data_IF_273556530511
#
_entry.id   IF_273556530511
#
_cell.length_a   1.000
_cell.length_b   1.000
_cell.length_c   1.000
_cell.angle_alpha   90.00
_cell.angle_beta   90.00
_cell.angle_gamma   90.00
#
_symmetry.space_group_name_H-M   'P 1'
#
loop_
_entity.id
_entity.type
_entity.pdbx_description
1 polymer ?
#
# COMPACT_ATOMS: atom_id res chain seq x y z
N UNK A 1 15.72 4.65 -12.07
CA UNK A 1 17.70 5.21 -11.11
C UNK A 1 18.02 5.52 -12.87
N UNK A 2 19.09 6.13 -13.34
CA UNK A 2 19.90 6.08 -14.39
C UNK A 2 21.21 6.62 -14.01
N UNK A 3 22.16 5.92 -13.50
CA UNK A 3 23.45 5.87 -12.53
C UNK A 3 22.87 6.47 -11.43
N UNK A 4 23.47 7.71 -11.15
CA UNK A 4 23.15 8.38 -9.81
C UNK A 4 22.26 9.40 -10.25
N UNK A 5 21.45 9.33 -11.16
CA UNK A 5 20.37 10.27 -11.70
C UNK A 5 18.80 9.47 -10.85
N UNK A 6 18.07 10.25 -10.03
CA UNK A 6 16.68 9.86 -9.77
C UNK A 6 15.45 10.71 -10.87
N UNK A 7 15.61 9.62 -11.97
CA UNK A 7 14.22 10.26 -12.89
C UNK A 7 12.74 10.36 -12.73
N UNK A 8 12.07 10.95 -12.85
CA UNK A 8 10.86 10.56 -12.02
C UNK A 8 10.42 9.77 -13.66
N UNK A 9 9.02 9.06 -12.65
CA UNK A 9 8.41 8.08 -13.80
C UNK A 9 7.18 8.18 -13.83
N UNK A 10 6.84 7.87 -12.25
CA UNK A 10 5.37 8.35 -12.27
C UNK A 10 5.04 8.65 -10.43
N UNK A 11 3.92 9.85 -10.70
CA UNK A 11 3.60 10.48 -9.49
C UNK A 11 1.87 9.92 -9.23
N UNK A 12 1.94 9.33 -7.95
CA UNK A 12 0.76 8.81 -7.16
C UNK A 12 0.51 9.54 -6.18
N UNK A 13 -1.26 9.79 -6.39
CA UNK A 13 -2.04 10.63 -5.53
C UNK A 13 -2.64 10.14 -4.66
N UNK A 14 -2.72 10.20 -3.68
CA UNK A 14 -3.49 9.82 -2.26
C UNK A 14 -4.93 9.46 -2.41
N UNK A 15 -5.49 8.48 -1.82
CA UNK A 15 -6.72 7.80 -1.60
C UNK A 15 -7.16 7.12 -3.20
N UNK A 16 -8.42 7.19 -3.58
CA UNK A 16 -8.75 6.66 -4.62
C UNK A 16 -8.68 7.60 -6.07
N UNK A 17 -7.35 8.50 -5.83
CA UNK A 17 -7.05 9.16 -6.83
C UNK A 17 -7.40 10.82 -7.11
N UNK A 18 -8.80 10.85 -6.26
CA UNK A 18 -9.08 12.07 -6.35
C UNK A 18 -9.07 12.84 -5.24
N UNK A 19 -8.09 12.50 -3.68
CA UNK A 19 -7.79 12.94 -2.67
C UNK A 19 -6.70 13.72 -3.11
N UNK A 20 -6.81 15.66 -2.31
CA UNK A 20 -5.32 16.12 -3.11
C UNK A 20 -4.50 15.45 -1.89
N UNK A 21 -3.02 15.29 -2.56
CA UNK A 21 -1.93 15.10 -1.90
C UNK A 21 -1.24 14.07 -2.19
N UNK A 22 -0.16 13.62 -1.80
CA UNK A 22 1.15 12.68 -2.37
C UNK A 22 0.41 11.77 -1.66
N UNK A 23 0.65 10.28 -2.33
CA UNK A 23 0.60 8.96 -1.81
C UNK A 23 1.99 8.53 -1.09
N UNK A 24 1.68 8.01 0.44
CA UNK A 24 2.65 7.68 1.18
C UNK A 24 3.09 5.94 0.65
N UNK A 25 4.02 5.75 0.04
CA UNK A 25 4.66 4.69 -0.47
C UNK A 25 5.41 4.08 0.48
N UNK A 26 5.31 2.70 1.12
CA UNK A 26 6.08 2.43 2.18
C UNK A 26 6.97 1.11 1.80
N UNK A 27 5.89 0.53 0.80
CA UNK A 27 6.58 -0.94 0.25
C UNK A 27 6.28 -1.12 -1.71
N UNK A 28 7.54 -1.63 -1.88
CA UNK A 28 7.32 -1.59 -3.28
C UNK A 28 7.37 -3.48 -3.62
N UNK A 29 6.69 -3.86 -4.41
CA UNK A 29 6.57 -5.49 -4.74
C UNK A 29 6.34 -5.48 -6.31
N UNK A 30 6.99 -6.37 -6.96
CA UNK A 30 6.40 -6.83 -8.31
C UNK A 30 5.29 -7.77 -8.62
N UNK A 31 4.42 -7.88 -9.23
CA UNK A 31 3.51 -9.20 -9.36
C UNK A 31 3.21 -9.13 -10.67
N UNK A 32 3.54 -9.95 -11.89
CA UNK A 32 3.13 -10.25 -12.95
C UNK A 32 3.12 -9.24 -13.73
N UNK A 33 4.20 -8.60 -13.65
CA UNK A 33 4.92 -7.48 -14.84
C UNK A 33 4.75 -5.83 -14.18
N UNK A 34 3.49 -5.76 -13.36
CA UNK A 34 2.95 -4.74 -12.51
C UNK A 34 3.90 -4.70 -10.91
N UNK A 35 4.30 -2.58 -10.94
CA UNK A 35 4.70 -2.53 -9.83
C UNK A 35 3.70 -1.86 -8.82
N UNK A 36 3.91 -2.92 -7.41
CA UNK A 36 2.60 -2.43 -6.98
C UNK A 36 3.45 -1.54 -5.63
N UNK A 37 2.82 -0.50 -5.00
CA UNK A 37 3.45 0.59 -4.12
C UNK A 37 2.17 0.51 -3.12
N UNK A 38 2.59 0.09 -1.94
CA UNK A 38 1.59 0.44 -0.90
C UNK A 38 1.60 1.53 0.47
N UNK A 39 1.07 1.56 1.07
CA UNK A 39 1.24 2.31 2.35
C UNK A 39 1.30 0.92 3.89
N UNK A 40 1.46 1.48 4.65
CA UNK A 40 1.66 1.35 6.08
C UNK A 40 0.72 0.28 6.68
N UNK A 41 -0.96 0.75 5.61
CA UNK A 41 -1.74 -0.17 6.41
C UNK A 41 -2.40 -0.38 7.69
N UNK A 42 -2.09 1.21 8.34
CA UNK A 42 -2.60 1.32 9.62
C UNK A 42 -3.99 1.68 9.52
N UNK A 43 -4.60 1.67 11.06
CA UNK A 43 -5.97 3.04 10.70
C UNK A 43 -5.29 4.58 10.90
N UNK A 44 -6.34 5.32 10.41
CA UNK A 44 -5.65 6.76 11.21
C UNK A 44 -6.36 7.01 12.14
N UNK A 45 -5.80 6.67 13.05
CA UNK A 45 -5.94 7.13 14.85
C UNK A 45 -5.97 8.43 14.78
N UNK A 46 -6.53 9.54 15.97
CA UNK A 46 -6.26 10.42 16.53
C UNK A 46 -4.68 9.94 16.90
N UNK A 47 -3.94 11.11 17.34
CA UNK A 47 -2.81 11.16 18.68
C UNK A 47 -2.91 10.38 19.40
N UNK A 48 -4.06 10.30 20.29
CA UNK A 48 -4.94 9.99 21.22
C UNK A 48 -5.72 8.51 20.99
N UNK A 49 -4.77 7.40 20.23
CA UNK A 49 -5.51 6.58 19.45
C UNK A 49 -7.17 6.22 19.19
N UNK A 50 -8.13 7.14 19.29
CA UNK A 50 -9.30 7.22 18.83
C UNK A 50 -9.66 6.77 17.29
N UNK A 51 -10.33 5.58 16.75
CA UNK A 51 -10.36 5.19 15.61
C UNK A 51 -11.23 6.67 14.69
N UNK A 52 -10.35 7.01 13.43
CA UNK A 52 -10.89 8.46 12.88
C UNK A 52 -11.40 8.00 11.51
N UNK A 53 -10.73 6.72 10.69
CA UNK A 53 -11.48 6.26 9.29
C UNK A 53 -10.40 5.40 9.04
N UNK A 54 -10.88 4.70 7.93
CA UNK A 54 -10.31 3.09 7.38
C UNK A 54 -9.36 4.11 5.66
N UNK A 55 -9.92 4.83 5.31
CA UNK A 55 -10.13 5.14 4.15
C UNK A 55 -8.59 5.43 3.06
N UNK A 56 -7.96 6.42 3.42
CA UNK A 56 -6.68 6.52 2.35
C UNK A 56 -5.31 5.94 2.53
N UNK A 57 -5.09 5.23 3.72
CA UNK A 57 -3.77 4.57 3.86
C UNK A 57 -3.73 3.33 4.11
N UNK A 58 -5.45 2.64 3.50
CA UNK A 58 -4.98 0.91 2.90
C UNK A 58 -5.36 0.93 1.17
N UNK A 59 -5.49 1.74 0.74
CA UNK A 59 -5.02 1.85 -0.80
C UNK A 59 -3.79 1.50 -1.10
N UNK A 60 -3.17 1.03 -2.41
CA UNK A 60 -2.11 0.62 -3.09
C UNK A 60 -2.01 0.77 -4.40
N UNK A 61 -1.31 1.22 -4.80
CA UNK A 61 -1.14 1.69 -6.87
C UNK A 61 -0.28 0.86 -7.71
N UNK A 62 -1.37 0.09 -8.01
CA UNK A 62 -1.03 -1.00 -9.17
C UNK A 62 -0.47 -0.36 -10.50
N UNK A 63 0.82 -0.28 -10.96
CA UNK A 63 1.20 0.41 -12.14
C UNK A 63 2.13 -0.20 -13.12
N UNK A 64 1.23 -0.48 -14.62
CA UNK A 64 1.75 -0.69 -15.80
C UNK A 64 3.05 -0.17 -16.02
N UNK A 65 4.06 -1.35 -16.89
CA UNK A 65 5.20 -0.45 -17.47
C UNK A 65 4.93 0.51 -18.14
N UNK A 66 3.78 0.83 -18.73
CA UNK A 66 3.45 2.15 -19.46
C UNK A 66 3.22 3.38 -18.34
N UNK A 67 3.00 3.13 -17.21
CA UNK A 67 2.74 4.03 -16.09
C UNK A 67 1.61 4.52 -15.96
N UNK A 68 0.62 3.29 -16.28
CA UNK A 68 -0.99 3.77 -15.96
C UNK A 68 -0.79 3.05 -14.26
N UNK A 69 -1.95 4.08 -13.58
CA UNK A 69 -2.00 3.90 -12.83
C UNK A 69 -2.88 3.26 -12.33
N UNK A 70 -3.16 2.51 -11.10
CA UNK A 70 -4.94 2.41 -11.08
C UNK A 70 -4.17 2.18 -9.19
N UNK A 71 -5.54 2.52 -8.26
CA UNK A 71 -5.71 2.44 -6.93
C UNK A 71 -6.67 1.62 -6.85
N UNK A 72 -6.37 0.04 -5.75
CA UNK A 72 -7.17 -0.67 -5.20
C UNK A 72 -6.96 -0.65 -3.72
N UNK A 73 -8.51 -1.09 -3.57
CA UNK A 73 -8.48 -0.98 -1.83
C UNK A 73 -8.43 -2.30 -1.67
N UNK A 74 -7.07 -2.30 -0.47
CA UNK A 74 -6.80 -3.34 0.71
C UNK A 74 -7.38 -3.40 1.78
N UNK A 75 -8.28 -2.80 2.16
CA UNK A 75 -8.87 -2.91 3.83
C UNK A 75 -8.92 -3.98 4.25
N UNK A 76 -9.58 -4.65 3.56
CA UNK A 76 -10.22 -6.29 3.86
C UNK A 76 -8.41 -7.45 4.20
N UNK A 77 -7.71 -6.91 3.09
CA UNK A 77 -6.37 -8.05 3.63
C UNK A 77 -5.79 -7.43 4.14
N UNK A 78 -5.50 -6.11 4.75
CA UNK A 78 -4.59 -6.03 5.84
C UNK A 78 -5.27 -5.82 7.37
N UNK A 79 -6.85 -6.17 7.43
CA UNK A 79 -7.52 -7.06 8.37
C UNK A 79 -7.64 -8.41 8.42
N UNK A 80 -7.39 -8.87 7.29
CA UNK A 80 -6.86 -10.46 7.28
C UNK A 80 -5.90 -10.53 7.68
N UNK A 81 -4.97 -9.95 7.25
CA UNK A 81 -2.92 -9.91 7.99
C UNK A 81 -3.07 -10.02 9.15
N UNK A 82 -3.51 -9.17 9.77
CA UNK A 82 -3.34 -8.52 11.05
C UNK A 82 -4.03 -9.71 11.92
N UNK A 83 -5.41 -9.93 11.85
CA UNK A 83 -6.45 -11.33 12.12
C UNK A 83 -5.14 -12.45 12.46
N UNK A 84 -5.00 -12.67 11.03
CA UNK A 84 -4.10 -14.14 11.00
C UNK A 84 -2.91 -14.23 11.81
N UNK A 85 -2.18 -12.73 12.52
CA UNK A 85 -1.02 -13.10 13.73
C UNK A 85 -1.87 -12.67 14.87
N UNK A 86 -3.42 -12.96 14.98
CA UNK A 86 -4.06 -12.84 16.62
C UNK A 86 -4.03 -11.27 17.19
N UNK A 87 -3.53 -10.22 16.51
CA UNK A 87 -4.03 -8.77 16.50
C UNK A 87 -5.39 -8.37 15.97
N UNK A 88 -5.92 -7.77 17.03
CA UNK A 88 -7.42 -7.60 16.85
C UNK A 88 -7.17 -5.59 17.32
N UNK A 89 -7.84 -4.64 16.51
CA UNK A 89 -8.02 -3.36 17.27
C UNK A 89 -8.13 -3.12 18.80
N UNK A 90 -7.40 -2.54 19.42
CA UNK A 90 -6.46 -1.24 19.21
C UNK A 90 -4.90 -1.78 19.16
N UNK A 91 -4.96 -3.07 19.27
CA UNK A 91 -3.68 -3.21 18.25
C UNK A 91 -3.62 -3.30 16.88
N UNK A 92 -2.31 -2.93 16.31
CA UNK A 92 -2.17 -2.44 14.63
C UNK A 92 -0.82 -2.90 14.20
N UNK A 93 -0.74 -3.32 12.97
CA UNK A 93 0.30 -3.54 12.22
C UNK A 93 0.80 -2.40 11.54
N UNK A 94 1.69 -2.04 11.19
CA UNK A 94 2.59 -1.48 10.38
C UNK A 94 3.42 -2.07 9.32
N UNK A 95 3.61 -2.07 7.56
CA UNK A 95 3.70 -3.19 6.52
C UNK A 95 4.85 -2.06 5.83
N UNK A 96 6.40 -2.16 6.22
CA UNK A 96 7.17 -1.36 5.11
C UNK A 96 7.79 -2.28 4.45
N UNK A 97 7.31 -3.71 4.30
CA UNK A 97 8.31 -4.62 3.26
C UNK A 97 7.22 -5.50 3.21
N UNK A 98 7.32 -5.54 1.88
CA UNK A 98 6.17 -6.96 0.94
C UNK A 98 7.30 -7.41 -0.07
N UNK A 99 6.67 -8.52 -0.56
CA UNK A 99 7.30 -9.33 -1.58
C UNK A 99 6.60 -10.07 -1.89
N UNK A 100 6.61 -10.41 -3.52
CA UNK A 100 5.40 -10.97 -4.46
C UNK A 100 6.52 -12.16 -4.68
N UNK A 101 6.08 -13.81 -4.46
CA UNK A 101 7.19 -14.69 -5.02
C UNK A 101 5.84 -15.41 -5.91
N UNK A 102 6.27 -15.54 -7.51
CA UNK A 102 6.03 -16.38 -8.56
C UNK A 102 6.61 -17.92 -8.18
N UNK A 103 7.50 -18.46 -7.39
CA UNK A 103 7.89 -19.72 -6.88
C UNK A 103 6.89 -20.45 -5.80
N UNK A 104 6.12 -19.40 -5.47
CA UNK A 104 5.59 -20.15 -3.76
C UNK A 104 3.98 -19.77 -3.97
N UNK A 105 3.18 -19.26 -5.38
CA UNK A 105 1.95 -19.22 -5.64
C UNK A 105 1.36 -20.36 -5.68
N UNK A 106 1.19 -21.05 -4.59
CA UNK A 106 0.40 -22.11 -4.10
C UNK A 106 -1.53 -21.82 -4.66
N UNK A 107 -1.83 -22.21 -5.82
CA UNK A 107 -3.24 -21.81 -6.18
C UNK A 107 -4.50 -22.61 -5.07
#
# INVERSE_FOLDING_TARGET
MDGKKAVPWVILSRGDGNEEGFFKGEWLTIKDGYLYCGSHGREYTTPEGEYLNDTPIRFFQRISPEGAVHTENWVQRYVMLRGAIGIHFPGYVVHEAVQWSDKHNVS
#
